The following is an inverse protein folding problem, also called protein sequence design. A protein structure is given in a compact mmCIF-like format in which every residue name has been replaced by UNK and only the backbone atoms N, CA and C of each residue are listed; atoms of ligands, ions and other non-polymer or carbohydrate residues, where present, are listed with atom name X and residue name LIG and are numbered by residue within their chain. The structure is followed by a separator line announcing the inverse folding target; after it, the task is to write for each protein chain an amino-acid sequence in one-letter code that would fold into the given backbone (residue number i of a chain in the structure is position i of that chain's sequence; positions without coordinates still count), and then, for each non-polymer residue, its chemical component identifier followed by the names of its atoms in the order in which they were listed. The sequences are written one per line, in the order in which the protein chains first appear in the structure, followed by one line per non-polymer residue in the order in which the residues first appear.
data_IF_375990753093
#
_entry.id   IF_375990753093
#
_cell.length_a   1.000
_cell.length_b   1.000
_cell.length_c   1.000
_cell.angle_alpha   90.00
_cell.angle_beta   90.00
_cell.angle_gamma   90.00
#
_symmetry.space_group_name_H-M   'P 1'
#
loop_
_entity.id
_entity.type
_entity.pdbx_description
1 polymer ?
#
# COMPACT_ATOMS: atom_id res chain seq x y z
N UNK A 1 -2.67 9.81 2.73
CA UNK A 1 -4.19 9.15 3.23
C UNK A 1 -4.59 8.03 2.22
N UNK A 2 -4.47 8.32 0.80
CA UNK A 2 -5.65 7.07 -0.22
C UNK A 2 -4.56 5.92 0.03
N UNK A 3 -3.23 5.98 -0.15
CA UNK A 3 -1.89 5.07 -0.61
C UNK A 3 -2.24 4.19 1.04
N UNK A 4 -1.89 4.97 1.80
CA UNK A 4 -2.44 3.99 2.94
C UNK A 4 -3.84 3.55 3.47
N UNK A 5 -4.75 3.81 2.61
CA UNK A 5 -6.10 3.01 2.44
C UNK A 5 -5.82 1.96 1.92
N UNK A 6 -4.82 2.10 0.64
CA UNK A 6 -4.66 0.78 -0.43
C UNK A 6 -3.98 -0.38 0.29
N UNK A 7 -3.12 0.36 0.71
CA UNK A 7 -1.81 -0.77 1.31
C UNK A 7 -2.11 -1.49 2.51
N UNK A 8 -3.03 -0.88 3.61
CA UNK A 8 -3.23 -1.55 4.67
C UNK A 8 -4.60 -1.45 5.35
N UNK A 9 -5.78 -0.14 4.65
CA UNK A 9 -6.85 0.08 5.07
C UNK A 9 -7.26 1.07 6.29
N UNK A 10 -8.04 0.77 6.78
CA UNK A 10 -8.57 1.99 7.69
C UNK A 10 -8.11 1.45 9.23
N UNK A 11 -6.58 1.79 9.33
CA UNK A 11 -6.48 1.64 11.10
C UNK A 11 -6.92 1.69 12.34
N UNK A 12 -8.43 2.99 12.20
CA UNK A 12 -8.60 2.91 13.09
C UNK A 12 -10.47 2.42 13.31
N UNK A 13 -10.74 1.71 12.20
CA UNK A 13 -12.20 1.38 11.91
C UNK A 13 -12.58 0.51 13.33
N UNK A 14 -12.04 0.07 14.30
CA UNK A 14 -11.84 -1.35 15.35
C UNK A 14 -12.02 -0.48 16.53
N UNK A 15 -11.57 1.13 16.82
CA UNK A 15 -11.35 1.92 17.62
C UNK A 15 -13.09 2.71 18.05
N UNK A 16 -13.24 2.84 19.28
CA UNK A 16 -14.78 3.97 19.74
C UNK A 16 -13.88 5.37 19.54
N UNK A 17 -14.25 5.79 17.91
CA UNK A 17 -14.07 6.90 17.74
C UNK A 17 -15.31 7.85 17.74
N UNK A 18 -15.00 9.17 18.21
CA UNK A 18 -15.75 10.12 18.86
C UNK A 18 -15.81 11.20 17.04
N UNK A 19 -16.68 11.55 16.80
CA UNK A 19 -16.98 11.95 15.27
C UNK A 19 -17.66 13.56 15.30
N UNK A 20 -16.99 14.74 15.01
CA UNK A 20 -17.26 16.19 15.08
C UNK A 20 -18.97 16.13 13.86
N UNK A 21 -20.07 16.20 14.46
CA UNK A 21 -21.20 16.21 13.60
C UNK A 21 -21.13 16.93 12.31
N UNK A 22 -20.27 17.81 11.74
CA UNK A 22 -19.78 18.48 11.00
C UNK A 22 -19.35 17.90 9.89
N UNK A 23 -18.59 17.27 10.55
CA UNK A 23 -17.42 15.81 9.44
C UNK A 23 -18.40 14.63 9.05
N UNK A 24 -19.48 14.79 9.51
CA UNK A 24 -20.65 13.45 9.12
C UNK A 24 -21.28 14.51 7.88
N UNK A 25 -21.28 15.92 7.77
CA UNK A 25 -22.63 16.27 6.76
C UNK A 25 -21.73 16.21 5.28
N UNK A 26 -22.68 15.61 4.06
CA UNK A 26 -22.49 15.14 3.20
C UNK A 26 -22.52 13.41 2.78
N UNK A 27 -22.06 13.27 4.20
CA UNK A 27 -21.70 11.13 3.74
C UNK A 27 -23.16 10.66 3.20
N UNK A 28 -23.47 9.78 2.94
CA UNK A 28 -24.75 9.11 2.82
C UNK A 28 -24.69 7.84 3.12
N UNK A 29 -25.18 6.69 3.41
CA UNK A 29 -24.93 5.38 3.73
C UNK A 29 -25.34 4.42 1.98
N UNK A 30 -24.36 4.17 2.32
CA UNK A 30 -24.09 3.04 0.77
C UNK A 30 -24.66 1.99 1.13
N UNK A 31 -25.85 1.56 0.81
CA UNK A 31 -26.31 0.25 1.38
C UNK A 31 -25.65 -1.46 0.31
N UNK A 32 -24.80 -0.68 -0.56
CA UNK A 32 -23.91 -1.90 -1.36
C UNK A 32 -22.56 -2.23 -0.32
N UNK A 33 -22.21 -1.30 0.75
CA UNK A 33 -21.11 -1.92 1.46
C UNK A 33 -21.28 -2.36 2.94
N UNK A 34 -22.10 -3.36 2.26
CA UNK A 34 -22.62 -4.29 3.87
C UNK A 34 -21.19 -4.93 4.44
N UNK A 35 -20.85 -4.37 5.82
CA UNK A 35 -19.96 -5.29 6.92
C UNK A 35 -18.97 -3.81 6.50
N UNK A 36 -18.86 -3.14 5.70
CA UNK A 36 -17.11 -2.19 5.44
C UNK A 36 -18.04 -0.59 5.16
N UNK A 37 -19.04 -0.55 5.57
CA UNK A 37 -19.97 0.88 5.89
C UNK A 37 -18.83 1.86 6.41
N UNK A 38 -18.47 1.30 7.58
CA UNK A 38 -17.31 1.89 8.49
C UNK A 38 -16.34 2.51 8.11
N UNK A 39 -15.62 1.38 7.19
CA UNK A 39 -14.19 1.85 6.58
C UNK A 39 -14.06 2.54 5.48
N UNK A 40 -15.34 2.56 4.85
CA UNK A 40 -15.96 3.74 3.95
C UNK A 40 -16.06 5.14 4.06
N UNK A 41 -16.59 5.28 5.45
CA UNK A 41 -17.05 6.31 6.18
C UNK A 41 -16.04 6.88 6.72
N UNK A 42 -15.06 6.20 7.64
CA UNK A 42 -14.04 6.43 8.07
C UNK A 42 -12.92 7.19 7.10
N UNK A 43 -12.89 6.60 5.44
CA UNK A 43 -12.22 6.90 4.53
C UNK A 43 -12.81 8.49 4.22
N UNK A 44 -14.12 8.34 4.31
CA UNK A 44 -14.32 9.92 3.78
C UNK A 44 -14.11 10.89 4.57
N UNK A 45 -14.20 10.53 5.80
CA UNK A 45 -14.32 12.21 6.84
C UNK A 45 -12.57 12.17 6.88
N UNK A 46 -11.62 11.33 6.88
CA UNK A 46 -9.85 11.17 7.05
C UNK A 46 -9.56 12.27 5.63
N UNK A 47 -10.32 12.18 4.83
CA UNK A 47 -9.64 12.96 3.54
C UNK A 47 -9.55 14.80 4.13
N UNK A 48 -10.71 14.91 4.84
CA UNK A 48 -10.60 16.26 5.28
C UNK A 48 -10.62 16.56 6.55
N UNK A 49 -9.92 15.82 7.63
CA UNK A 49 -10.03 15.83 8.90
C UNK A 49 -9.02 15.19 9.64
N UNK A 50 -8.07 15.78 10.28
CA UNK A 50 -7.14 15.30 10.98
C UNK A 50 -8.12 13.99 12.13
N UNK A 51 -7.25 12.94 12.98
CA UNK A 51 -7.74 12.56 13.85
C UNK A 51 -6.53 13.00 14.78
N UNK A 52 -7.61 13.06 16.02
CA UNK A 52 -6.92 13.13 17.09
C UNK A 52 -6.56 11.72 18.62
N UNK A 53 -5.40 11.40 19.03
CA UNK A 53 -5.68 10.50 20.21
C UNK A 53 -5.90 11.26 21.65
N UNK A 54 -7.04 10.90 21.87
CA UNK A 54 -7.26 11.47 23.22
C UNK A 54 -6.27 10.22 24.25
N UNK A 55 -5.95 10.87 24.99
CA UNK A 55 -5.10 10.00 26.55
C UNK A 55 -5.61 9.23 26.64
N UNK A 56 -7.04 8.96 27.62
CA UNK A 56 -7.73 8.70 28.48
C UNK A 56 -8.90 7.90 27.49
N UNK A 57 -9.31 6.99 28.26
CA UNK A 57 -10.44 6.57 27.40
C UNK A 57 -11.75 7.09 28.13
N UNK A 58 -12.65 7.13 26.53
CA UNK A 58 -13.72 8.09 26.78
C UNK A 58 -14.97 7.24 27.53
N UNK A 59 -14.40 6.38 26.67
CA UNK A 59 -15.84 4.86 27.13
C UNK A 59 -15.62 3.81 27.35
N UNK A 60 -15.66 3.41 28.46
CA UNK A 60 -15.48 1.96 28.96
C UNK A 60 -16.95 1.29 28.30
N UNK A 61 -16.44 0.34 27.50
CA UNK A 61 -17.44 -0.71 26.91
C UNK A 61 -17.12 -2.39 26.64
N UNK A 62 -17.73 -3.37 27.09
CA UNK A 62 -17.29 -4.63 26.98
C UNK A 62 -18.11 -4.91 25.43
N UNK A 63 -16.52 -5.41 24.68
CA UNK A 63 -16.54 -6.51 23.39
C UNK A 63 -17.28 -7.74 23.55
N UNK A 64 -18.14 -8.03 23.34
CA UNK A 64 -18.44 -9.48 23.25
C UNK A 64 -17.57 -10.22 21.85
N UNK A 65 -17.44 -11.29 21.95
CA UNK A 65 -16.69 -11.98 20.53
C UNK A 65 -17.83 -12.35 19.85
N UNK A 66 -18.92 -12.61 20.39
CA UNK A 66 -20.19 -13.21 19.31
C UNK A 66 -21.04 -11.90 18.73
N UNK A 67 -20.16 -10.51 18.70
CA UNK A 67 -20.53 -9.09 18.15
C UNK A 67 -19.44 -8.90 16.59
N UNK A 68 -18.19 -9.70 16.29
CA UNK A 68 -17.99 -9.75 15.20
C UNK A 68 -18.91 -10.98 14.01
N UNK A 69 -18.61 -10.03 13.09
CA UNK A 69 -19.36 -10.51 11.68
C UNK A 69 -18.53 -12.08 11.78
N UNK A 70 -19.25 -13.08 11.21
CA UNK A 70 -18.91 -14.36 10.99
C UNK A 70 -18.42 -14.12 9.11
N UNK A 71 -19.14 -13.11 8.58
CA UNK A 71 -19.11 -13.17 7.19
C UNK A 71 -17.75 -13.75 6.21
N UNK A 72 -17.47 -14.24 5.58
CA UNK A 72 -16.73 -14.28 4.97
C UNK A 72 -16.29 -14.41 3.18
N UNK A 73 -18.04 -14.21 2.84
CA UNK A 73 -17.79 -13.87 1.54
C UNK A 73 -16.58 -12.51 1.28
N UNK A 74 -15.86 -12.81 0.24
CA UNK A 74 -14.84 -12.03 -0.04
C UNK A 74 -15.27 -10.97 -0.79
N UNK A 75 -16.38 -11.17 -1.50
CA UNK A 75 -16.99 -9.77 -2.14
C UNK A 75 -17.59 -9.02 -1.07
N UNK A 76 -18.28 -9.23 -0.35
CA UNK A 76 -18.60 -8.55 0.87
C UNK A 76 -17.76 -7.67 1.80
N UNK A 77 -16.65 -8.92 2.09
CA UNK A 77 -15.36 -7.77 3.09
C UNK A 77 -14.42 -7.13 2.15
N UNK A 78 -14.21 -7.05 1.08
CA UNK A 78 -13.70 -6.41 -0.14
C UNK A 78 -13.87 -5.16 -0.74
N UNK A 79 -15.79 -5.11 -0.77
CA UNK A 79 -16.57 -3.96 -1.37
C UNK A 79 -15.97 -2.69 -1.14
N UNK A 80 -15.47 -1.98 -0.20
CA UNK A 80 -14.86 -0.98 -0.41
C UNK A 80 -13.44 -0.62 -1.21
N UNK A 81 -12.77 -2.21 -1.14
CA UNK A 81 -11.12 -1.88 -2.09
C UNK A 81 -12.03 -1.71 -2.63
N UNK A 82 -12.75 -2.57 -3.68
CA UNK A 82 -13.33 -2.49 -5.23
C UNK A 82 -13.91 -0.56 -5.44
N UNK A 83 -14.85 -0.65 -4.71
CA UNK A 83 -15.43 0.74 -4.93
C UNK A 83 -14.26 1.89 -4.80
N UNK A 84 -12.99 1.51 -3.81
CA UNK A 84 -12.15 2.50 -3.69
C UNK A 84 -11.25 3.08 -5.10
N UNK A 85 -11.17 1.43 -5.80
CA UNK A 85 -10.11 1.37 -6.74
C UNK A 85 -10.75 2.07 -8.34
N UNK A 86 -12.36 1.58 -8.02
CA UNK A 86 -13.12 2.36 -9.00
C UNK A 86 -13.51 3.30 -8.94
N UNK A 87 -13.24 4.04 -8.10
CA UNK A 87 -13.36 5.84 -8.20
C UNK A 87 -11.58 6.50 -8.31
N UNK A 88 -10.98 5.95 -7.75
CA UNK A 88 -9.49 6.89 -8.20
C UNK A 88 -8.73 6.06 -9.08
N UNK A 89 -8.39 7.09 -9.98
CA UNK A 89 -7.12 7.11 -11.07
C UNK A 89 -6.01 6.22 -10.57
N UNK A 90 -5.19 5.65 -11.74
CA UNK A 90 -4.14 5.23 -11.68
C UNK A 90 -3.03 6.21 -10.96
N UNK A 91 -3.21 7.79 -11.23
CA UNK A 91 -2.39 8.75 -10.67
C UNK A 91 -2.58 9.02 -9.29
N UNK A 92 -4.19 8.59 -9.00
CA UNK A 92 -3.86 9.28 -7.70
C UNK A 92 -3.67 8.25 -6.95
N UNK A 93 -3.57 6.84 -7.41
CA UNK A 93 -3.41 5.57 -6.55
C UNK A 93 -1.68 5.64 -6.41
N UNK A 94 -0.80 5.89 -7.33
CA UNK A 94 0.09 5.31 -7.55
C UNK A 94 0.59 7.24 -7.82
N UNK A 95 0.76 8.21 -7.35
CA UNK A 95 0.88 9.69 -7.53
C UNK A 95 2.85 9.72 -7.95
N UNK A 96 3.85 8.45 -7.39
CA UNK A 96 5.14 8.91 -7.18
C UNK A 96 5.75 8.41 -8.79
N UNK A 97 4.85 8.04 -9.82
CA UNK A 97 5.40 7.81 -11.08
C UNK A 97 4.85 8.74 -12.11
N UNK A 98 5.83 9.29 -12.73
CA UNK A 98 5.90 10.50 -13.87
C UNK A 98 4.55 10.01 -14.90
N UNK A 99 3.61 10.58 -14.80
CA UNK A 99 2.57 10.60 -15.67
C UNK A 99 2.47 11.53 -16.52
N UNK A 100 3.22 12.56 -16.56
CA UNK A 100 3.10 14.26 -17.32
C UNK A 100 4.65 13.90 -18.62
N UNK A 101 5.55 13.21 -17.80
CA UNK A 101 6.68 13.08 -19.28
C UNK A 101 7.06 11.83 -19.82
N UNK A 102 6.45 10.59 -18.88
CA UNK A 102 6.52 9.03 -19.50
C UNK A 102 5.57 9.10 -20.72
N UNK A 103 6.02 7.58 -21.26
CA UNK A 103 5.02 7.14 -21.70
C UNK A 103 3.91 6.40 -20.71
N UNK A 104 2.67 6.84 -20.97
CA UNK A 104 1.66 6.40 -20.63
C UNK A 104 1.29 4.83 -20.49
N UNK A 105 1.69 3.95 -21.66
CA UNK A 105 1.36 2.79 -21.05
C UNK A 105 2.57 1.67 -19.84
N UNK A 106 3.80 2.74 -20.22
CA UNK A 106 4.62 2.16 -19.72
C UNK A 106 4.37 2.67 -17.99
N UNK A 107 4.22 3.38 -17.40
CA UNK A 107 3.74 3.96 -16.12
C UNK A 107 2.56 3.10 -15.51
N UNK A 108 0.92 2.94 -16.59
CA UNK A 108 -0.08 2.20 -15.79
C UNK A 108 0.42 0.75 -16.26
N UNK A 109 1.31 0.01 -17.02
CA UNK A 109 2.03 -1.27 -16.49
C UNK A 109 2.45 -0.74 -15.25
N UNK A 110 3.48 -0.27 -14.55
CA UNK A 110 3.83 -0.31 -13.15
C UNK A 110 2.98 0.08 -12.35
N UNK A 111 2.47 1.06 -12.79
CA UNK A 111 0.94 0.83 -11.26
C UNK A 111 0.04 0.17 -11.48
N UNK A 112 0.02 -0.92 -12.02
CA UNK A 112 -1.18 -1.80 -12.35
C UNK A 112 -0.25 -3.54 -11.41
N UNK A 113 1.23 -3.29 -11.50
CA UNK A 113 1.55 -4.33 -10.77
C UNK A 113 2.01 -3.83 -9.30
N UNK A 114 2.42 -2.72 -9.16
CA UNK A 114 2.54 -1.94 -7.45
C UNK A 114 1.13 -2.28 -6.98
N UNK A 115 -0.15 -1.92 -7.64
CA UNK A 115 -1.39 -2.45 -6.76
C UNK A 115 -1.33 -3.63 -6.66
N UNK A 116 -0.85 -4.43 -7.73
CA UNK A 116 -1.49 -5.90 -7.25
C UNK A 116 -0.50 -6.51 -6.59
N UNK A 117 0.69 -6.09 -5.78
CA UNK A 117 1.51 -6.18 -4.86
C UNK A 117 0.78 -5.93 -3.60
N UNK A 118 0.18 -5.06 -3.62
CA UNK A 118 -0.29 -4.30 -2.76
C UNK A 118 -1.99 -5.04 -1.98
N UNK A 119 -2.33 -5.66 -3.12
CA UNK A 119 -3.36 -6.13 -2.76
C UNK A 119 -3.04 -7.93 -2.20
N UNK A 120 -1.83 -7.90 -2.51
CA UNK A 120 -1.40 -9.41 -2.22
C UNK A 120 -1.24 -9.36 -0.56
N UNK A 121 -0.40 -8.31 -0.21
CA UNK A 121 -0.28 -8.18 0.98
C UNK A 121 -1.47 -8.02 2.21
N UNK A 122 -2.57 -7.39 1.14
CA UNK A 122 -4.00 -7.31 2.18
C UNK A 122 -4.64 -8.92 2.08
N UNK A 123 -4.38 -9.42 1.40
CA UNK A 123 -4.67 -10.95 0.96
C UNK A 123 -5.93 -11.34 -0.11
N UNK A 124 -5.78 -10.28 -0.65
CA UNK A 124 -6.25 -10.27 -1.94
C UNK A 124 -6.03 -10.86 -3.15
N UNK A 125 -6.06 -12.50 -2.92
CA UNK A 125 -5.67 -12.97 -4.18
C UNK A 125 -6.25 -13.00 -5.35
N UNK A 126 -7.49 -13.07 -5.77
CA UNK A 126 -8.21 -13.11 -6.40
C UNK A 126 -7.78 -11.64 -7.61
N UNK A 127 -7.79 -10.73 -6.60
CA UNK A 127 -7.91 -9.31 -7.63
C UNK A 127 -6.63 -9.19 -7.88
N UNK A 128 -5.15 -9.27 -7.05
CA UNK A 128 -3.83 -9.24 -7.05
C UNK A 128 -3.38 -10.11 -8.37
N UNK A 129 -4.07 -11.02 -8.75
CA UNK A 129 -3.77 -11.86 -10.18
C UNK A 129 -4.47 -11.16 -11.54
N UNK A 130 -5.48 -10.71 -10.72
CA UNK A 130 -6.55 -10.42 -12.07
C UNK A 130 -5.27 -8.60 -12.51
N UNK A 131 -5.12 -7.69 -11.43
CA UNK A 131 -4.08 -6.94 -11.62
C UNK A 131 -2.94 -6.79 -12.56
N UNK A 132 -2.63 -7.93 -11.49
CA UNK A 132 -1.20 -8.41 -11.92
C UNK A 132 -0.70 -8.97 -13.48
N UNK A 133 -1.85 -9.49 -14.25
CA UNK A 133 -1.93 -9.53 -15.63
C UNK A 133 -2.62 -8.87 -16.39
N UNK A 134 -3.15 -7.59 -15.86
CA UNK A 134 -3.68 -6.16 -16.38
C UNK A 134 -1.98 -5.86 -16.72
N UNK A 135 -1.48 -5.44 -15.57
CA UNK A 135 0.00 -5.15 -15.76
C UNK A 135 1.40 -5.53 -16.81
N UNK A 136 1.37 -7.22 -16.45
CA UNK A 136 1.53 -8.04 -18.05
C UNK A 136 1.45 -7.83 -19.13
N UNK A 137 -0.23 -7.47 -19.64
CA UNK A 137 -0.47 -7.45 -20.93
C UNK A 137 0.17 -5.15 -21.18
N UNK A 138 -0.11 -4.74 -20.52
CA UNK A 138 0.88 -2.86 -20.76
C UNK A 138 1.96 -3.21 -20.93
N UNK A 139 2.59 -4.33 -20.45
CA UNK A 139 4.06 -4.44 -20.72
C UNK A 139 5.10 -4.14 -21.65
N UNK A 140 5.26 -3.36 -21.99
CA UNK A 140 6.34 -3.14 -22.83
C UNK A 140 8.00 -2.57 -22.37
N UNK A 141 8.76 -3.19 -22.61
CA UNK A 141 10.00 -3.20 -22.66
C UNK A 141 10.11 -1.43 -22.32
N UNK A 142 10.91 -0.55 -21.81
CA UNK A 142 11.85 -1.43 -20.80
C UNK A 142 10.68 -1.79 -19.13
N UNK A 143 9.24 -1.23 -19.06
CA UNK A 143 8.61 -1.61 -18.57
C UNK A 143 8.23 -3.18 -17.95
N UNK A 144 8.86 -4.08 -18.85
CA UNK A 144 8.85 -5.05 -18.83
C UNK A 144 9.58 -5.60 -17.29
N UNK A 145 11.10 -5.19 -17.36
CA UNK A 145 11.65 -5.76 -16.24
C UNK A 145 11.52 -5.25 -15.09
N UNK A 146 10.35 -3.66 -14.98
CA UNK A 146 9.95 -3.35 -13.47
C UNK A 146 8.71 -4.64 -13.50
N UNK A 147 7.94 -4.62 -14.41
CA UNK A 147 6.67 -5.52 -14.34
C UNK A 147 6.82 -7.52 -13.70
N UNK A 148 8.27 -7.61 -14.71
CA UNK A 148 8.57 -9.14 -13.58
C UNK A 148 9.36 -8.96 -12.72
N UNK A 149 9.81 -8.28 -12.25
CA UNK A 149 10.89 -7.88 -11.29
C UNK A 149 9.05 -7.71 -9.70
N UNK A 150 8.55 -7.27 -9.76
CA UNK A 150 7.23 -7.24 -8.66
C UNK A 150 6.33 -9.12 -9.10
N UNK A 151 6.50 -9.00 -10.23
CA UNK A 151 6.35 -11.27 -9.99
C UNK A 151 6.91 -12.14 -9.31
N UNK A 152 8.39 -11.66 -9.20
CA UNK A 152 9.26 -12.47 -8.35
C UNK A 152 9.15 -12.35 -7.00
N UNK A 153 9.13 -10.54 -6.68
CA UNK A 153 8.70 -10.50 -5.51
C UNK A 153 7.23 -11.41 -4.80
N UNK A 154 6.31 -10.92 -6.28
CA UNK A 154 4.44 -11.46 -5.07
C UNK A 154 5.20 -13.13 -4.85
N UNK A 155 6.02 -13.95 -5.18
CA UNK A 155 6.12 -15.15 -4.87
C UNK A 155 7.31 -15.30 -4.11
N UNK A 156 8.55 -14.21 -3.90
CA UNK A 156 9.24 -14.53 -2.92
C UNK A 156 10.53 -14.47 -3.21
N UNK A 157 10.62 -14.35 -4.60
CA UNK A 157 12.06 -14.74 -5.80
C UNK A 157 12.66 -13.55 -4.97
N UNK A 158 13.14 -12.82 -4.43
CA UNK A 158 13.59 -11.40 -4.16
C UNK A 158 14.76 -11.46 -4.94
N UNK A 159 16.22 -12.59 -5.10
CA UNK A 159 17.10 -12.37 -5.85
C UNK A 159 16.72 -12.40 -7.26
N UNK A 160 16.03 -12.92 -7.71
CA UNK A 160 15.42 -12.49 -9.22
C UNK A 160 14.85 -11.31 -9.58
N UNK A 161 14.06 -10.62 -8.84
CA UNK A 161 13.54 -9.27 -8.29
C UNK A 161 14.62 -8.45 -8.30
N UNK A 162 15.81 -8.58 -7.24
CA UNK A 162 17.39 -7.92 -7.57
C UNK A 162 17.69 -7.51 -9.21
N UNK A 163 17.97 -8.87 -9.81
CA UNK A 163 18.29 -8.88 -11.21
C UNK A 163 17.53 -7.49 -12.30
N UNK A 164 15.87 -8.15 -12.30
CA UNK A 164 15.72 -7.57 -12.85
C UNK A 164 15.31 -5.99 -12.37
N UNK A 165 15.26 -5.77 -11.39
CA UNK A 165 15.03 -4.08 -10.78
C UNK A 165 16.86 -3.22 -11.41
N UNK A 166 17.69 -4.15 -11.11
CA UNK A 166 18.99 -3.39 -11.40
C UNK A 166 19.11 -3.63 -12.81
N UNK A 167 17.70 -4.05 -13.75
CA UNK A 167 18.32 -3.58 -15.82
C UNK A 167 17.43 -2.34 -15.63
N UNK A 168 16.78 -2.08 -14.38
CA UNK A 168 15.52 -0.80 -14.74
C UNK A 168 16.69 0.45 -15.25
N UNK A 169 16.05 1.27 -14.93
CA UNK A 169 16.25 2.38 -15.26
C UNK A 169 16.97 3.26 -14.12
N UNK A 170 18.13 3.62 -13.21
CA UNK A 170 19.26 3.81 -12.01
C UNK A 170 18.57 5.01 -12.09
N UNK A 171 18.14 6.05 -12.23
CA UNK A 171 17.28 7.09 -12.24
C UNK A 171 15.92 6.72 -11.82
N UNK A 172 15.10 5.94 -12.01
CA UNK A 172 13.92 5.40 -11.90
C UNK A 172 13.64 5.44 -10.18
N UNK A 173 13.15 6.62 -9.69
CA UNK A 173 12.89 6.56 -8.09
C UNK A 173 11.89 5.58 -7.60
N UNK A 174 11.07 4.67 -8.54
CA UNK A 174 10.20 3.68 -8.01
C UNK A 174 10.98 3.14 -8.08
N UNK A 175 11.94 2.33 -9.02
CA UNK A 175 12.46 0.62 -9.37
C UNK A 175 14.09 1.07 -8.09
N UNK A 176 14.74 1.89 -8.10
CA UNK A 176 15.35 2.38 -6.69
C UNK A 176 14.79 1.72 -5.48
N UNK A 177 13.40 2.61 -5.00
CA UNK A 177 13.24 1.85 -4.00
C UNK A 177 12.85 0.69 -3.74
N UNK A 178 12.18 -0.43 -5.24
CA UNK A 178 11.85 -1.34 -4.59
C UNK A 178 12.91 -2.72 -4.71
N UNK A 179 14.05 -2.10 -5.49
CA UNK A 179 15.64 -2.96 -5.31
C UNK A 179 16.06 -2.53 -3.67
N UNK A 180 15.81 -1.46 -3.16
CA UNK A 180 16.15 -1.16 -1.73
C UNK A 180 15.01 -2.25 -0.94
N UNK A 181 13.96 -2.62 -0.94
CA UNK A 181 12.92 -3.00 -0.21
C UNK A 181 13.56 -4.94 -0.46
N UNK A 182 13.81 -5.16 -1.86
CA UNK A 182 13.96 -6.74 -1.92
C UNK A 182 15.64 -6.83 -1.30
N UNK A 183 16.58 -5.54 -1.41
CA UNK A 183 17.82 -5.88 -0.58
C UNK A 183 17.31 -6.12 1.30
N UNK A 184 16.29 -5.37 1.43
CA UNK A 184 16.27 -5.63 2.93
C UNK A 184 15.40 -6.77 3.52
N UNK A 185 14.52 -7.20 2.31
CA UNK A 185 14.09 -8.25 2.62
C UNK A 185 15.11 -9.93 2.36
N UNK A 186 15.94 -9.78 1.71
CA UNK A 186 17.35 -10.60 1.39
C UNK A 186 18.12 -10.02 2.70
N UNK A 187 18.31 -9.22 3.44
CA UNK A 187 18.90 -9.05 4.90
C UNK A 187 20.21 -8.13 4.03
N UNK A 188 20.42 -7.59 3.00
CA UNK A 188 21.23 -6.51 2.84
C UNK A 188 21.03 -4.67 3.11
N UNK A 189 20.43 -4.75 4.21
CA UNK A 189 20.29 -3.96 5.33
C UNK A 189 21.16 -2.60 4.44
N UNK A 190 22.26 -2.58 4.70
CA UNK A 190 23.18 -1.39 4.23
C UNK A 190 22.42 -0.72 2.96
N UNK A 191 22.88 -2.02 1.58
CA UNK A 191 22.41 -1.20 0.48
C UNK A 191 20.79 -1.01 0.86
N UNK A 192 20.37 -1.86 1.06
CA UNK A 192 18.97 -0.82 1.08
C UNK A 192 18.63 0.18 1.73
N UNK A 193 19.47 0.66 2.67
CA UNK A 193 19.37 1.94 3.30
C UNK A 193 19.75 3.13 2.02
N UNK A 194 20.87 2.89 1.52
CA UNK A 194 21.72 3.36 0.09
C UNK A 194 20.73 3.79 -0.78
N UNK A 195 20.05 2.46 -1.20
CA UNK A 195 18.78 2.84 -2.08
C UNK A 195 17.29 3.84 -1.74
N UNK A 196 16.86 3.49 -0.58
CA UNK A 196 16.30 4.27 0.08
C UNK A 196 16.22 6.11 0.14
N UNK A 197 17.79 5.58 0.24
CA UNK A 197 18.33 7.72 0.19
C UNK A 197 18.13 7.75 -1.31
N UNK A 198 18.45 7.09 -1.92
CA UNK A 198 18.79 7.54 -3.38
C UNK A 198 17.01 7.85 -4.05
N UNK A 199 16.53 7.21 -3.57
CA UNK A 199 15.16 7.34 -4.30
C UNK A 199 14.32 8.36 -3.53
N UNK A 200 14.40 8.68 -2.40
CA UNK A 200 14.44 10.22 -2.12
C UNK A 200 14.83 11.86 -2.36
N UNK A 201 16.47 11.80 -2.84
CA UNK A 201 17.53 12.37 -3.39
C UNK A 201 16.61 12.19 -4.92
N UNK A 202 16.38 11.43 -5.69
CA UNK A 202 15.61 11.27 -6.88
C UNK A 202 13.76 12.48 -7.06
N UNK A 203 13.35 11.95 -5.87
CA UNK A 203 12.37 12.26 -5.48
C UNK A 203 11.51 12.47 -3.84
N UNK A 204 11.80 13.77 -3.58
CA UNK A 204 11.49 13.91 -2.57
C UNK A 204 10.34 13.74 -1.81
N UNK A 205 9.45 13.79 -2.85
CA UNK A 205 8.03 13.79 -2.13
C UNK A 205 7.56 12.46 -2.34
N UNK A 206 8.60 11.07 -2.72
CA UNK A 206 7.57 9.97 -2.76
C UNK A 206 8.38 9.49 -1.33
N UNK A 207 6.92 9.15 -0.76
CA UNK A 207 6.58 8.48 1.10
C UNK A 207 7.33 7.24 1.43
N UNK A 208 7.14 6.39 0.19
CA UNK A 208 7.93 4.93 0.83
C UNK A 208 9.18 4.72 1.10
N UNK A 209 10.34 5.33 0.43
CA UNK A 209 11.24 5.14 0.81
C UNK A 209 11.66 5.71 1.91
N UNK A 210 11.30 6.65 2.62
CA UNK A 210 11.24 7.56 3.70
C UNK A 210 10.49 6.30 5.04
N UNK A 211 9.44 5.66 4.73
CA UNK A 211 8.67 4.87 5.50
C UNK A 211 9.76 3.41 5.90
N UNK A 212 10.29 2.84 4.60
CA UNK A 212 10.91 1.74 4.43
C UNK A 212 12.50 2.04 5.57
N UNK A 213 12.77 3.03 5.38
CA UNK A 213 13.90 3.53 5.79
C UNK A 213 13.57 3.63 7.88
N UNK A 214 12.51 3.98 8.39
CA UNK A 214 11.90 4.36 9.59
C UNK A 214 12.05 2.55 9.87
N UNK A 215 11.25 2.07 8.82
CA UNK A 215 11.35 0.18 9.30
C UNK A 215 12.56 -0.36 9.33
N UNK A 216 14.16 0.38 8.57
CA UNK A 216 15.15 -0.36 8.92
C UNK A 216 16.13 0.19 10.57
N UNK A 217 15.30 1.49 10.65
CA UNK A 217 15.75 1.44 11.82
C UNK A 217 15.11 1.39 13.57
N UNK A 218 14.25 1.31 12.69
CA UNK A 218 13.12 0.43 14.04
C UNK A 218 13.89 -1.13 14.30
N UNK A 219 14.21 -2.01 13.25
CA UNK A 219 14.82 -2.73 13.70
C UNK A 219 16.10 -2.63 14.43
N UNK A 220 17.10 -1.78 14.09
CA UNK A 220 18.16 -1.17 14.49
C UNK A 220 18.32 -0.54 16.50
N UNK A 221 16.94 -0.30 16.57
CA UNK A 221 16.81 -0.27 17.95
C UNK A 221 15.65 -1.16 18.63
N UNK A 222 15.52 -2.31 17.78
CA UNK A 222 14.74 -3.38 19.11
C UNK A 222 16.16 -4.49 19.08
N UNK A 223 16.41 -5.17 19.73
CA UNK A 223 17.82 -5.91 20.03
C UNK A 223 17.36 -6.93 19.74
N UNK A 224 18.98 -7.62 19.81
CA UNK A 224 18.79 -8.76 18.27
C UNK A 224 18.24 -9.75 17.90
N UNK A 225 17.20 -9.91 18.56
CA UNK A 225 16.17 -11.18 18.91
C UNK A 225 15.35 -11.28 17.30
N UNK A 226 15.01 -10.18 16.41
CA UNK A 226 14.59 -10.17 15.14
C UNK A 226 14.81 -8.86 14.77
N UNK A 227 15.48 -9.91 13.50
CA UNK A 227 16.51 -8.75 12.33
C UNK A 227 15.87 -8.83 10.95
N UNK A 228 14.55 -9.35 10.96
CA UNK A 228 13.97 -9.78 9.91
C UNK A 228 12.92 -7.98 9.74
N UNK A 229 13.23 -7.54 8.45
CA UNK A 229 12.21 -6.18 7.71
C UNK A 229 11.55 -7.00 7.69
N UNK A 230 10.34 -6.49 7.68
CA UNK A 230 8.84 -7.21 7.37
C UNK A 230 8.01 -5.33 7.02
N UNK A 231 7.54 -5.52 5.87
CA UNK A 231 6.79 -4.63 5.14
C UNK A 231 5.37 -5.32 5.44
N UNK A 232 4.51 -4.45 5.83
CA UNK A 232 3.33 -4.43 6.42
C UNK A 232 2.04 -5.16 5.49
#
# INVERSE_FOLDING_TARGET
MIRFYLKVGTPFNNNSVMIRCEALQGIRYDTSLRVVEDTDMIFQIARNWDAVHVPEPLLLYRRHSSNISKEKDYQVLFAHVHKFLDNHSLEELIPELDWHQGDADRNQAKACAIISLFLLRRGMIPDCQRWYKKAQTLAKEPAGSFVNAIGHMMVGNFHEAIKFLASCDGEDPVAVNYLGECLALTGEMNKAHEQFLKALQLKPDYEEPLENLKGLVGIKRTAPIDRSWTKF
#
